data_IF_817664567982
#
_entry.id   IF_817664567982
#
_cell.length_a   1.000
_cell.length_b   1.000
_cell.length_c   1.000
_cell.angle_alpha   90.00
_cell.angle_beta   90.00
_cell.angle_gamma   90.00
#
_symmetry.space_group_name_H-M   'P 1'
#
loop_
_entity.id
_entity.type
_entity.pdbx_description
1 polymer ?
#
# COMPACT_ATOMS: atom_id res chain seq x y z
N UNK A 1 -3.23 -13.61 13.07
CA UNK A 1 -4.25 -12.28 12.83
C UNK A 1 -5.68 -13.05 11.81
N UNK A 2 -5.72 -13.82 10.92
CA UNK A 2 -6.64 -13.47 10.45
C UNK A 2 -7.80 -13.97 10.70
N UNK A 3 -7.72 -15.03 11.55
CA UNK A 3 -8.61 -15.63 12.58
C UNK A 3 -9.65 -14.13 13.55
N UNK A 4 -8.77 -13.32 13.95
CA UNK A 4 -9.59 -12.60 14.42
C UNK A 4 -10.39 -11.75 13.74
N UNK A 5 -9.83 -11.25 12.26
CA UNK A 5 -10.94 -10.88 11.26
C UNK A 5 -11.71 -11.46 10.63
N UNK A 6 -11.97 -12.60 10.54
CA UNK A 6 -13.04 -14.09 10.30
C UNK A 6 -14.02 -13.41 11.09
N UNK A 7 -13.51 -13.62 12.52
CA UNK A 7 -14.35 -13.99 13.71
C UNK A 7 -15.18 -12.85 13.66
N UNK A 8 -14.54 -11.42 13.88
CA UNK A 8 -15.23 -10.07 13.51
C UNK A 8 -16.23 -9.99 12.43
N UNK A 9 -15.93 -10.68 11.43
CA UNK A 9 -17.00 -10.17 10.34
C UNK A 9 -18.39 -11.43 10.40
N UNK A 10 -17.87 -12.53 10.90
CA UNK A 10 -18.93 -13.33 11.01
C UNK A 10 -20.03 -12.71 12.44
N UNK A 11 -19.39 -12.28 13.46
CA UNK A 11 -20.02 -11.67 14.56
C UNK A 11 -21.00 -10.58 14.11
N UNK A 12 -20.49 -9.35 13.40
CA UNK A 12 -21.43 -8.61 13.05
C UNK A 12 -22.26 -9.11 11.46
N UNK A 13 -21.92 -9.81 11.20
CA UNK A 13 -22.77 -10.75 9.82
C UNK A 13 -23.86 -11.05 10.67
N UNK A 14 -23.96 -12.10 11.33
CA UNK A 14 -24.63 -12.67 12.51
C UNK A 14 -25.61 -11.85 13.11
N UNK A 15 -24.90 -10.79 14.09
CA UNK A 15 -25.70 -9.79 14.65
C UNK A 15 -26.62 -9.03 13.47
N UNK A 16 -26.50 -8.72 11.99
CA UNK A 16 -26.99 -8.36 11.24
C UNK A 16 -28.26 -8.63 10.95
N UNK A 17 -28.24 -10.16 11.17
CA UNK A 17 -29.18 -11.30 10.80
C UNK A 17 -30.16 -11.67 12.05
N UNK A 18 -29.74 -11.22 12.85
CA UNK A 18 -30.83 -11.34 14.02
C UNK A 18 -31.48 -10.27 14.68
N UNK A 19 -30.94 -9.10 14.01
CA UNK A 19 -31.01 -7.58 14.33
C UNK A 19 -32.45 -7.57 13.88
N UNK A 20 -32.14 -7.61 12.03
CA UNK A 20 -33.26 -6.66 11.13
C UNK A 20 -34.48 -7.60 11.69
N UNK A 21 -35.13 -9.45 11.88
CA UNK A 21 -36.38 -9.30 11.88
C UNK A 21 -36.77 -8.94 13.49
N UNK A 22 -36.02 -8.63 14.42
CA UNK A 22 -36.67 -8.61 16.02
C UNK A 22 -36.98 -7.15 16.03
N UNK A 23 -36.21 -6.04 15.25
CA UNK A 23 -36.56 -4.28 15.30
C UNK A 23 -37.65 -3.75 13.97
N UNK A 24 -38.80 -2.93 14.60
CA UNK A 24 -39.49 -2.40 13.48
C UNK A 24 -39.01 -0.82 13.38
N UNK A 25 -38.99 -0.15 12.69
CA UNK A 25 -38.63 1.21 13.23
C UNK A 25 -38.07 2.02 12.81
N UNK A 26 -37.64 3.18 13.56
CA UNK A 26 -35.98 4.25 13.32
C UNK A 26 -35.14 3.31 13.94
N UNK A 27 -35.40 2.42 14.97
CA UNK A 27 -34.03 1.57 15.22
C UNK A 27 -33.48 0.84 14.34
N UNK A 28 -34.05 0.38 13.67
CA UNK A 28 -34.01 -0.60 12.49
C UNK A 28 -32.99 0.23 11.48
N UNK A 29 -33.20 1.39 11.20
CA UNK A 29 -32.56 2.39 10.06
C UNK A 29 -30.95 2.60 10.53
N UNK A 30 -31.39 3.33 11.88
CA UNK A 30 -29.52 2.99 12.46
C UNK A 30 -29.17 2.06 12.69
N UNK A 31 -29.59 0.60 12.90
CA UNK A 31 -28.65 -0.55 13.16
C UNK A 31 -28.45 -0.83 11.96
N UNK A 32 -29.35 -0.82 10.69
CA UNK A 32 -28.53 -0.94 9.39
C UNK A 32 -27.48 0.08 8.84
N UNK A 33 -27.53 1.10 9.40
CA UNK A 33 -26.75 2.02 8.65
C UNK A 33 -25.32 1.69 9.37
N UNK A 34 -24.97 1.42 10.66
CA UNK A 34 -24.05 1.52 11.39
C UNK A 34 -23.40 0.20 11.02
N UNK A 35 -24.36 -1.17 11.04
CA UNK A 35 -23.88 -2.17 10.65
C UNK A 35 -23.37 -2.33 9.54
N UNK A 36 -24.07 -1.80 8.43
CA UNK A 36 -23.89 -1.63 7.14
C UNK A 36 -22.72 -1.25 6.92
N UNK A 37 -22.28 0.28 7.56
CA UNK A 37 -20.93 0.63 7.01
C UNK A 37 -19.85 -0.11 7.88
N UNK A 38 -19.71 -0.55 8.91
CA UNK A 38 -19.14 -1.79 9.46
C UNK A 38 -18.54 -3.30 8.61
N UNK A 39 -19.91 -3.11 8.16
CA UNK A 39 -19.65 -4.76 7.58
C UNK A 39 -19.00 -4.79 5.81
N UNK A 40 -18.76 -3.08 5.67
CA UNK A 40 -18.71 -2.77 4.00
C UNK A 40 -16.91 -2.69 4.47
N UNK A 41 -16.88 -1.72 5.49
CA UNK A 41 -15.48 -1.37 5.52
C UNK A 41 -14.26 -2.08 6.03
N UNK A 42 -14.81 -2.79 6.76
CA UNK A 42 -14.07 -3.58 7.38
C UNK A 42 -12.82 -4.51 6.87
N UNK A 43 -13.84 -5.48 5.55
CA UNK A 43 -13.54 -5.97 4.60
C UNK A 43 -12.28 -5.74 3.52
N UNK A 44 -12.60 -4.21 3.68
CA UNK A 44 -11.85 -3.74 2.74
C UNK A 44 -10.45 -4.01 3.24
N UNK A 45 -10.51 -2.51 4.82
CA UNK A 45 -9.65 -2.45 5.76
C UNK A 45 -8.91 -3.80 5.91
N UNK A 46 -9.43 -4.62 6.21
CA UNK A 46 -8.60 -6.11 6.30
C UNK A 46 -7.98 -6.28 5.05
N UNK A 47 -8.31 -6.45 3.74
CA UNK A 47 -8.08 -6.70 2.70
C UNK A 47 -6.51 -5.67 2.75
N UNK A 48 -6.63 -4.05 2.49
CA UNK A 48 -5.82 -2.93 2.38
C UNK A 48 -4.56 -3.66 3.14
N UNK A 49 -4.90 -4.09 4.66
CA UNK A 49 -3.49 -4.51 5.54
C UNK A 49 -3.00 -5.40 4.98
N UNK A 50 -4.04 -6.75 4.84
CA UNK A 50 -2.74 -8.11 4.16
C UNK A 50 -2.51 -7.78 2.94
N UNK A 51 -2.43 -7.15 2.16
CA UNK A 51 -1.93 -6.41 1.09
C UNK A 51 -0.57 -5.90 1.60
N UNK A 52 -0.72 -4.83 2.23
CA UNK A 52 0.46 -4.05 3.07
C UNK A 52 1.38 -4.66 4.19
N UNK A 53 1.21 -6.39 4.17
CA UNK A 53 1.59 -6.64 5.44
C UNK A 53 2.55 -8.21 4.22
N UNK A 54 1.92 -8.36 3.60
CA UNK A 54 2.12 -9.19 2.82
C UNK A 54 2.83 -8.98 1.49
N UNK A 55 2.85 -8.41 0.87
CA UNK A 55 3.35 -7.27 -0.29
C UNK A 55 4.56 -7.01 0.14
N UNK A 56 5.86 -7.21 -0.36
CA UNK A 56 6.93 -6.25 -0.64
C UNK A 56 6.77 -4.74 -1.62
N UNK A 57 7.10 -4.10 -1.41
CA UNK A 57 7.17 -2.88 -2.02
C UNK A 57 8.10 -3.42 -3.34
N UNK A 58 9.11 -4.57 -3.16
CA UNK A 58 9.81 -4.69 -4.19
C UNK A 58 8.82 -5.72 -5.29
N UNK A 59 7.86 -6.96 -4.62
CA UNK A 59 7.10 -7.21 -5.18
C UNK A 59 6.40 -6.87 -6.41
N UNK A 60 5.58 -5.89 -5.58
CA UNK A 60 4.57 -4.75 -6.56
C UNK A 60 5.33 -4.19 -7.77
N UNK A 61 6.54 -3.78 -7.72
CA UNK A 61 7.47 -3.32 -8.64
C UNK A 61 7.81 -4.46 -9.31
N UNK A 62 7.84 -5.44 -9.10
CA UNK A 62 8.02 -6.60 -9.75
C UNK A 62 6.78 -6.95 -10.85
N UNK A 63 5.74 -7.36 -9.90
CA UNK A 63 4.55 -7.12 -10.72
C UNK A 63 3.75 -6.58 -11.91
N UNK A 64 4.23 -4.88 -11.75
CA UNK A 64 4.03 -4.32 -12.65
C UNK A 64 4.99 -3.98 -13.76
N UNK A 65 6.43 -4.60 -13.14
CA UNK A 65 7.22 -4.84 -14.68
C UNK A 65 6.48 -5.97 -15.88
N UNK A 66 6.20 -7.13 -15.15
CA UNK A 66 4.76 -8.39 -15.72
C UNK A 66 3.71 -8.10 -16.32
N UNK A 67 2.99 -6.78 -16.32
CA UNK A 67 2.11 -6.97 -16.70
C UNK A 67 2.39 -5.51 -17.95
N UNK A 68 3.86 -5.39 -18.39
CA UNK A 68 4.43 -5.07 -19.53
C UNK A 68 3.76 -3.25 -19.33
N UNK A 69 3.92 -2.94 -18.31
CA UNK A 69 4.25 -1.67 -18.30
C UNK A 69 5.33 -0.57 -19.30
N UNK A 70 5.20 0.07 -19.63
CA UNK A 70 6.35 0.72 -20.38
C UNK A 70 7.86 0.93 -18.91
N UNK A 71 8.77 0.84 -19.66
CA UNK A 71 10.29 0.64 -19.12
C UNK A 71 10.49 2.05 -18.19
N UNK A 72 9.50 3.27 -19.09
CA UNK A 72 9.58 4.60 -18.50
C UNK A 72 9.03 4.36 -16.86
N UNK A 73 8.35 3.87 -16.59
CA UNK A 73 6.93 3.53 -15.44
C UNK A 73 8.17 3.13 -14.72
N UNK A 74 8.60 1.76 -14.79
CA UNK A 74 8.77 0.53 -13.99
C UNK A 74 10.29 1.01 -13.45
N UNK A 75 11.06 1.69 -14.25
CA UNK A 75 12.74 1.95 -13.91
C UNK A 75 12.60 2.91 -12.68
N UNK A 76 12.42 4.02 -13.00
CA UNK A 76 12.36 5.35 -12.26
C UNK A 76 11.21 4.23 -10.63
N UNK A 77 10.23 3.72 -10.78
CA UNK A 77 9.30 3.08 -9.64
C UNK A 77 10.78 2.16 -9.02
N UNK A 78 11.15 1.59 -9.51
CA UNK A 78 11.92 0.12 -8.80
C UNK A 78 12.90 1.24 -8.36
N UNK A 79 14.04 2.15 -8.58
CA UNK A 79 14.07 3.33 -8.32
C UNK A 79 13.79 3.82 -6.77
N UNK A 80 12.80 4.44 -6.62
CA UNK A 80 12.04 5.18 -5.97
C UNK A 80 11.86 3.87 -4.75
N UNK A 81 11.46 3.30 -4.69
CA UNK A 81 11.54 1.78 -3.62
C UNK A 81 12.75 1.37 -3.55
N UNK A 82 13.93 1.29 -3.87
CA UNK A 82 15.01 0.83 -2.97
C UNK A 82 15.48 2.27 -2.77
N UNK A 83 15.20 3.23 -2.68
CA UNK A 83 15.91 4.62 -2.28
C UNK A 83 14.60 5.29 -1.53
N UNK A 84 13.61 5.15 -1.54
CA UNK A 84 12.72 5.72 -0.23
C UNK A 84 13.37 5.32 1.11
N UNK A 85 13.50 4.05 1.29
CA UNK A 85 14.14 3.61 2.75
C UNK A 85 15.44 4.33 2.79
N UNK A 86 16.66 4.67 2.52
CA UNK A 86 17.47 5.28 2.24
C UNK A 86 17.23 7.13 2.83
N UNK A 87 16.38 7.83 2.10
CA UNK A 87 15.53 8.75 2.48
C UNK A 87 15.50 8.83 3.82
N UNK A 88 14.39 7.83 4.17
CA UNK A 88 14.17 8.05 5.17
C UNK A 88 14.98 7.70 6.35
N UNK A 89 16.29 7.01 6.44
CA UNK A 89 17.36 6.98 6.88
C UNK A 89 18.19 8.31 7.42
N UNK A 90 18.31 8.61 6.12
CA UNK A 90 18.57 10.58 5.71
C UNK A 90 17.96 11.60 6.75
N UNK A 91 16.69 11.46 6.63
CA UNK A 91 15.97 12.49 7.17
C UNK A 91 16.30 12.01 8.57
N UNK A 92 15.79 10.77 8.98
CA UNK A 92 16.42 10.72 10.74
C UNK A 92 17.99 10.98 11.13
N UNK A 93 18.82 10.98 10.18
CA UNK A 93 19.88 11.60 10.36
C UNK A 93 19.96 13.26 10.74
N UNK A 94 19.82 13.67 9.79
CA UNK A 94 19.71 15.19 9.72
C UNK A 94 18.07 15.72 10.73
N UNK A 95 16.93 14.86 10.79
CA UNK A 95 16.63 15.51 12.33
C UNK A 95 17.25 15.21 13.04
N UNK A 96 18.29 14.01 13.58
CA UNK A 96 19.26 13.87 14.58
C UNK A 96 20.22 15.18 14.65
N UNK A 97 20.75 15.37 13.79
CA UNK A 97 21.87 16.53 13.27
C UNK A 97 21.21 17.71 13.74
N UNK A 98 20.41 18.20 13.74
CA UNK A 98 19.18 18.98 13.95
C UNK A 98 19.16 19.33 15.31
N UNK A 99 18.46 18.31 16.19
CA UNK A 99 18.47 18.11 17.46
C UNK A 99 19.61 18.58 18.23
N UNK A 100 20.87 18.06 17.84
CA UNK A 100 22.26 18.55 17.98
C UNK A 100 22.56 19.70 18.11
N UNK A 101 21.95 20.31 17.25
CA UNK A 101 21.81 21.90 16.68
C UNK A 101 21.38 22.84 17.95
N UNK A 102 20.60 21.88 18.69
CA UNK A 102 19.28 22.89 19.73
C UNK A 102 18.34 23.54 19.16
N UNK A 103 18.19 23.07 17.63
CA UNK A 103 16.85 22.96 17.61
C UNK A 103 16.04 21.93 17.35
N UNK A 104 15.21 22.74 18.86
CA UNK A 104 14.30 21.81 19.43
C UNK A 104 12.72 22.16 18.96
N UNK A 105 12.03 20.98 18.41
CA UNK A 105 10.65 21.10 18.36
C UNK A 105 9.97 21.67 19.08
N UNK A 106 9.27 23.03 18.37
CA UNK A 106 8.12 24.25 20.13
C UNK A 106 9.66 25.54 20.07
N UNK A 107 10.71 25.76 19.38
CA UNK A 107 11.25 27.25 20.07
C UNK A 107 10.59 28.05 18.83
N UNK A 108 9.52 28.35 19.03
CA UNK A 108 9.16 29.71 18.66
C UNK A 108 9.36 30.15 17.32
N UNK A 109 9.85 29.64 16.60
CA UNK A 109 10.23 29.84 14.78
C UNK A 109 10.06 28.58 14.27
N UNK A 110 8.65 28.20 14.30
CA UNK A 110 8.65 26.45 13.30
C UNK A 110 9.11 26.80 11.97
N UNK A 111 9.24 28.09 10.99
CA UNK A 111 9.30 28.10 9.77
C UNK A 111 11.15 28.54 9.66
N UNK A 112 11.65 28.84 10.25
CA UNK A 112 13.31 28.72 10.29
C UNK A 112 13.67 27.25 10.91
N UNK A 113 12.85 26.58 11.56
CA UNK A 113 13.30 25.10 11.60
C UNK A 113 12.91 24.23 10.71
N UNK A 114 11.65 24.28 9.47
CA UNK A 114 11.23 23.83 8.59
C UNK A 114 12.65 24.05 7.57
N UNK A 115 12.85 25.21 7.39
CA UNK A 115 14.04 25.72 6.02
C UNK A 115 15.18 25.36 7.09
N UNK A 116 15.50 24.73 7.91
CA UNK A 116 17.21 23.95 8.18
C UNK A 116 16.81 22.92 8.31
N UNK A 117 15.44 22.47 8.02
CA UNK A 117 15.77 20.72 7.99
C UNK A 117 15.45 20.46 6.06
N UNK A 118 14.55 21.39 5.98
CA UNK A 118 14.40 21.04 4.28
C UNK A 118 15.15 21.23 3.56
N UNK A 119 16.05 22.29 3.51
CA UNK A 119 16.85 23.25 2.45
C UNK A 119 17.75 21.42 2.16
N UNK A 120 18.73 21.35 3.83
CA UNK A 120 19.46 20.29 3.57
C UNK A 120 18.62 18.70 2.97
N UNK A 121 17.87 18.75 3.26
CA UNK A 121 16.81 17.23 2.52
C UNK A 121 16.79 17.47 1.12
N UNK A 122 16.64 18.74 0.99
CA UNK A 122 16.24 18.90 -1.09
C UNK A 122 18.27 18.75 -1.47
N UNK A 123 18.81 19.22 -0.75
CA UNK A 123 20.26 18.96 -1.22
C UNK A 123 20.79 17.82 -1.38
N UNK A 124 20.36 16.85 -0.56
CA UNK A 124 20.81 15.34 -0.44
C UNK A 124 20.33 14.72 -1.46
N UNK A 125 18.80 15.06 -1.54
CA UNK A 125 17.92 14.23 -2.23
C UNK A 125 18.27 14.37 -4.02
N UNK A 126 18.63 15.96 -4.22
CA UNK A 126 19.09 16.14 -5.46
C UNK A 126 20.45 15.57 -5.69
N UNK A 127 21.73 15.22 -5.21
CA UNK A 127 22.57 15.12 -5.05
C UNK A 127 22.68 12.90 -5.63
N UNK A 128 21.58 12.51 -4.47
CA UNK A 128 21.54 10.95 -4.95
C UNK A 128 21.01 10.78 -6.15
N UNK A 129 20.02 11.80 -6.84
CA UNK A 129 19.49 11.44 -7.63
C UNK A 129 20.04 11.70 -8.96
N UNK A 130 21.10 12.90 -8.73
CA UNK A 130 22.59 12.21 -10.04
C UNK A 130 23.30 11.76 -10.12
N UNK A 131 23.98 10.91 -8.49
CA UNK A 131 24.83 9.78 -8.40
C UNK A 131 24.11 9.20 -9.42
N UNK A 132 22.65 8.65 -8.93
CA UNK A 132 22.10 7.57 -9.36
C UNK A 132 22.11 7.46 -10.97
N UNK A 133 21.37 8.66 -11.41
CA UNK A 133 21.42 9.13 -12.88
C UNK A 133 23.08 9.01 -13.92
N UNK A 134 23.69 9.42 -12.88
CA UNK A 134 25.00 9.13 -13.39
C UNK A 134 25.54 7.52 -13.34
N UNK A 135 25.29 6.45 -12.45
CA UNK A 135 25.29 5.35 -12.35
C UNK A 135 24.22 4.27 -12.97
N UNK A 136 23.10 5.31 -13.41
CA UNK A 136 22.34 3.93 -14.69
C UNK A 136 22.81 4.48 -15.77
N UNK A 137 22.98 5.72 -16.10
CA UNK A 137 23.35 6.15 -17.81
C UNK A 137 24.96 5.19 -18.23
N UNK A 138 25.77 5.16 -16.91
CA UNK A 138 27.29 4.16 -17.49
C UNK A 138 26.92 2.80 -17.03
N UNK A 139 25.90 2.23 -16.96
CA UNK A 139 25.15 0.91 -16.89
C UNK A 139 24.84 0.75 -18.23
N UNK A 140 24.61 1.47 -18.95
CA UNK A 140 24.11 1.46 -19.85
C UNK A 140 22.31 1.27 -20.18
N UNK A 141 21.89 2.33 -19.12
CA UNK A 141 20.41 2.81 -19.12
C UNK A 141 19.95 3.59 -20.36
N UNK A 142 19.14 3.36 -21.22
CA UNK A 142 18.74 3.44 -23.06
C UNK A 142 19.69 2.55 -23.33
N UNK A 143 20.51 1.97 -23.65
CA UNK A 143 20.32 1.13 -24.98
C UNK A 143 19.27 0.05 -25.47
N UNK A 144 19.90 0.27 -26.96
CA UNK A 144 18.17 -0.69 -27.68
C UNK A 144 18.28 -2.00 -27.61
N UNK A 145 19.15 -2.48 -26.22
CA UNK A 145 19.05 -4.30 -26.19
C UNK A 145 17.91 -4.53 -25.02
N UNK A 146 17.49 -5.80 -25.47
CA UNK A 146 16.11 -6.13 -24.70
C UNK A 146 16.88 -6.46 -23.18
N UNK A 147 16.07 -5.74 -22.18
CA UNK A 147 16.53 -5.91 -20.99
C UNK A 147 15.89 -7.32 -20.48
N UNK A 148 16.85 -8.19 -19.79
CA UNK A 148 16.43 -9.32 -19.01
C UNK A 148 15.82 -9.27 -17.20
N UNK A 149 14.71 -9.54 -17.44
CA UNK A 149 14.08 -9.52 -15.55
C UNK A 149 14.80 -10.18 -14.70
N UNK A 150 15.48 -10.09 -13.56
CA UNK A 150 16.24 -11.25 -12.65
C UNK A 150 15.01 -11.44 -11.71
N UNK A 151 14.39 -10.78 -11.58
CA UNK A 151 12.39 -11.26 -10.61
C UNK A 151 12.28 -12.62 -10.97
N UNK A 152 11.98 -13.37 -11.05
CA UNK A 152 11.24 -14.51 -10.96
C UNK A 152 9.64 -14.73 -10.32
N UNK A 153 9.02 -13.41 -10.65
CA UNK A 153 7.33 -13.63 -9.65
C UNK A 153 7.05 -15.23 -10.18
N UNK A 154 6.90 -16.18 -9.23
CA UNK A 154 6.06 -17.29 -9.54
C UNK A 154 4.89 -16.94 -8.82
N UNK A 155 3.89 -17.84 -9.85
CA UNK A 155 2.31 -18.31 -9.34
C UNK A 155 2.59 -18.99 -8.28
N UNK A 156 2.24 -19.07 -7.29
CA UNK A 156 2.16 -20.08 -6.04
C UNK A 156 1.03 -20.80 -5.94
N UNK A 157 0.55 -21.93 -6.27
CA UNK A 157 -0.52 -22.86 -5.65
C UNK A 157 -1.61 -21.90 -5.31
N UNK A 158 -1.46 -21.87 -3.88
CA UNK A 158 -2.64 -20.67 -3.01
C UNK A 158 -3.10 -19.59 -3.84
N UNK A 159 -2.29 -18.74 -4.81
CA UNK A 159 -2.64 -17.98 -5.29
C UNK A 159 -4.26 -18.06 -6.68
N UNK A 160 -3.85 -19.42 -7.36
CA UNK A 160 -4.79 -20.13 -8.18
C UNK A 160 -5.77 -20.38 -7.52
N UNK A 161 -5.94 -20.68 -5.83
CA UNK A 161 -6.96 -21.26 -5.31
C UNK A 161 -7.69 -20.43 -5.08
N UNK A 162 -7.37 -19.11 -4.32
CA UNK A 162 -7.73 -18.05 -4.05
C UNK A 162 -8.87 -17.26 -5.35
N UNK A 163 -7.95 -17.20 -6.23
CA UNK A 163 -8.77 -16.57 -7.31
C UNK A 163 -9.77 -17.48 -8.41
N UNK A 164 -9.55 -18.72 -7.78
CA UNK A 164 -11.09 -19.13 -8.12
C UNK A 164 -12.07 -19.52 -7.43
N UNK A 165 -11.82 -19.42 -5.99
CA UNK A 165 -12.61 -18.66 -4.97
C UNK A 165 -13.47 -17.60 -5.32
N UNK A 166 -12.36 -16.41 -5.80
CA UNK A 166 -13.31 -15.38 -5.89
C UNK A 166 -14.03 -15.66 -6.87
N UNK A 167 -13.92 -15.88 -8.56
CA UNK A 167 -14.32 -16.22 -9.30
C UNK A 167 -15.65 -16.89 -9.10
N UNK A 168 -15.71 -18.10 -8.25
CA UNK A 168 -16.93 -18.94 -8.24
C UNK A 168 -18.06 -17.94 -6.79
N UNK A 169 -17.69 -17.04 -5.88
CA UNK A 169 -18.49 -16.29 -5.16
C UNK A 169 -19.11 -15.53 -5.67
N UNK A 170 -18.19 -14.82 -7.30
CA UNK A 170 -18.94 -13.68 -8.11
C UNK A 170 -19.22 -14.22 -9.04
N UNK A 171 -19.25 -15.40 -9.50
CA UNK A 171 -20.62 -16.32 -9.75
C UNK A 171 -21.81 -16.50 -9.97
N UNK A 172 -21.50 -16.78 -8.51
CA UNK A 172 -22.67 -17.00 -7.74
C UNK A 172 -23.69 -15.83 -7.26
N UNK A 173 -23.13 -14.56 -7.01
CA UNK A 173 -23.68 -13.31 -6.96
C UNK A 173 -24.64 -12.78 -7.96
N UNK A 174 -23.48 -12.73 -9.48
CA UNK A 174 -24.74 -12.49 -10.31
C UNK A 174 -25.62 -13.43 -10.68
N UNK A 175 -25.31 -14.98 -10.32
CA UNK A 175 -26.48 -15.60 -10.68
C UNK A 175 -28.02 -15.55 -9.61
N UNK A 176 -27.40 -15.42 -8.58
CA UNK A 176 -28.22 -15.17 -7.48
C UNK A 176 -29.37 -13.85 -8.05
N UNK A 177 -28.48 -12.58 -8.46
CA UNK A 177 -28.79 -11.39 -9.21
C UNK A 177 -29.46 -11.44 -10.35
N UNK A 178 -29.58 -12.80 -10.87
CA UNK A 178 -30.49 -12.67 -12.39
C UNK A 178 -31.48 -13.27 -11.97
N UNK A 179 -31.53 -14.08 -10.97
CA UNK A 179 -32.53 -15.19 -10.51
C UNK A 179 -33.53 -14.62 -9.28
N UNK A 180 -33.31 -12.94 -9.06
CA UNK A 180 -34.08 -12.26 -8.41
C UNK A 180 -35.27 -11.59 -9.15
#
# INVERSE_FOLDING_TARGET
MEGRFCLYLSVFYLMQIFLIPVTSGVVNFLVIAMTGIVTRFMPSIAMAYFVMSTTTVSEFVAAMERMHLPDQIVIPMSVIFRFFPTVGEEFTAINDAMRMRGVRFGGGKVTAMLEYRLIPMMICSVKIGEELSASALTRGLGAPVKRTNICRIGFHFPDVLALALCLLAFGMWILNSFFA
#
